data_IF_192645327357
#
_entry.id   IF_192645327357
#
_cell.length_a   1.000
_cell.length_b   1.000
_cell.length_c   1.000
_cell.angle_alpha   90.00
_cell.angle_beta   90.00
_cell.angle_gamma   90.00
#
_symmetry.space_group_name_H-M   'P 1'
#
loop_
_entity.id
_entity.type
_entity.pdbx_description
1 polymer ?
#
# COMPACT_ATOMS: atom_id res chain seq x y z
N UNK A 1 -11.47 -18.71 18.88
CA UNK A 1 -9.93 -19.29 18.31
C UNK A 1 -9.14 -17.88 18.60
N UNK A 2 -8.36 -17.93 19.64
CA UNK A 2 -7.57 -16.43 19.49
C UNK A 2 -6.25 -17.43 18.84
N UNK A 3 -6.49 -15.94 17.16
CA UNK A 3 -5.33 -15.87 16.90
C UNK A 3 -4.16 -15.19 17.30
N UNK A 4 -3.28 -15.74 18.23
CA UNK A 4 -1.80 -14.94 18.90
C UNK A 4 -1.02 -14.77 17.49
N UNK A 5 -1.51 -13.80 16.50
CA UNK A 5 -0.41 -13.83 15.64
C UNK A 5 0.76 -13.37 16.11
N UNK A 6 2.13 -14.55 16.37
CA UNK A 6 3.36 -13.91 16.73
C UNK A 6 3.11 -13.49 15.46
N UNK A 7 4.29 -12.64 15.18
CA UNK A 7 4.49 -11.76 13.61
C UNK A 7 5.71 -12.59 13.30
N UNK A 8 5.38 -12.94 12.27
CA UNK A 8 6.41 -14.30 11.35
C UNK A 8 7.79 -13.20 11.76
N UNK A 9 8.99 -13.77 11.79
CA UNK A 9 9.96 -13.07 11.98
C UNK A 9 10.39 -12.30 10.55
N UNK A 10 10.31 -11.19 10.44
CA UNK A 10 9.61 -10.61 9.32
C UNK A 10 11.11 -10.17 8.16
N UNK A 11 11.31 -10.90 7.34
CA UNK A 11 12.71 -10.96 6.50
C UNK A 11 12.24 -9.84 5.52
N UNK A 12 13.69 -9.15 5.40
CA UNK A 12 13.75 -7.58 4.32
C UNK A 12 13.61 -8.74 3.24
N UNK A 13 12.30 -8.54 2.62
CA UNK A 13 12.13 -8.54 1.35
C UNK A 13 12.90 -8.44 0.01
N UNK A 14 13.73 -7.55 0.54
CA UNK A 14 14.90 -7.02 -0.89
C UNK A 14 16.29 -7.58 -0.66
N UNK A 15 16.42 -8.02 0.78
CA UNK A 15 18.13 -8.38 0.71
C UNK A 15 17.78 -9.79 1.93
N UNK A 16 16.88 -10.33 1.94
CA UNK A 16 16.36 -11.44 2.44
C UNK A 16 17.10 -11.78 4.37
N UNK A 17 17.79 -10.49 4.98
CA UNK A 17 18.22 -10.22 6.28
C UNK A 17 16.79 -10.34 7.16
N UNK A 18 17.34 -11.58 8.52
CA UNK A 18 16.47 -11.90 9.29
C UNK A 18 16.81 -10.40 10.38
N UNK A 19 15.00 -10.15 11.30
CA UNK A 19 15.80 -9.16 12.19
C UNK A 19 16.94 -9.59 13.12
N UNK A 20 17.30 -10.35 13.32
CA UNK A 20 18.53 -10.55 14.13
C UNK A 20 20.02 -9.90 13.83
N UNK A 21 19.80 -9.87 11.98
CA UNK A 21 20.93 -8.84 11.78
C UNK A 21 20.86 -7.40 11.20
N UNK A 22 19.55 -7.40 11.01
CA UNK A 22 18.94 -6.18 10.43
C UNK A 22 17.87 -5.87 11.96
N UNK A 23 18.49 -4.65 12.57
CA UNK A 23 18.15 -3.74 13.46
C UNK A 23 16.65 -3.43 13.86
N UNK A 24 15.69 -3.09 12.77
CA UNK A 24 14.49 -2.82 12.32
C UNK A 24 14.18 -2.83 11.17
N UNK A 25 12.78 -3.82 11.35
CA UNK A 25 12.43 -4.02 10.15
C UNK A 25 11.15 -3.49 10.17
N UNK A 26 11.18 -2.44 8.37
CA UNK A 26 9.78 -1.30 8.13
C UNK A 26 8.58 -2.64 7.68
N UNK A 27 7.37 -1.96 7.97
CA UNK A 27 6.27 -2.23 7.42
C UNK A 27 5.67 -1.27 6.40
N UNK A 28 5.85 -1.58 5.00
CA UNK A 28 5.36 -0.39 4.01
C UNK A 28 4.36 -0.92 2.83
N UNK A 29 3.25 -0.23 2.69
CA UNK A 29 2.48 -0.52 1.94
C UNK A 29 2.51 -0.32 0.43
N UNK A 30 2.63 -1.32 -0.66
CA UNK A 30 3.30 -0.88 -2.15
C UNK A 30 2.18 -2.33 -2.78
N UNK A 31 1.72 -1.10 -4.04
CA UNK A 31 0.89 -1.90 -5.15
C UNK A 31 -0.25 -3.16 -4.16
N UNK A 32 -0.55 -2.29 -3.69
CA UNK A 32 -1.83 -2.87 -2.44
C UNK A 32 -1.20 -5.01 -1.72
N UNK A 33 0.24 -4.51 -1.33
CA UNK A 33 0.39 -5.82 -0.62
C UNK A 33 1.47 -5.03 0.29
N UNK A 34 1.29 -5.97 1.39
CA UNK A 34 2.67 -5.47 2.60
C UNK A 34 3.57 -6.17 2.45
N UNK A 35 4.62 -4.97 1.99
CA UNK A 35 6.06 -5.19 2.25
C UNK A 35 7.09 -4.99 3.37
N UNK A 36 7.94 -5.74 3.53
CA UNK A 36 8.85 -5.56 4.76
C UNK A 36 10.24 -5.41 4.58
N UNK A 37 10.92 -3.92 4.89
CA UNK A 37 12.07 -3.87 4.73
C UNK A 37 13.33 -3.25 5.98
N UNK A 38 13.99 -3.53 5.77
CA UNK A 38 15.12 -3.00 6.51
C UNK A 38 15.55 -1.73 6.34
N UNK A 39 15.98 -0.90 7.44
CA UNK A 39 16.25 0.58 7.45
C UNK A 39 16.74 1.04 5.71
N UNK A 40 18.00 0.36 5.86
CA UNK A 40 18.78 0.50 4.83
C UNK A 40 18.20 0.35 3.45
N UNK A 41 17.34 -1.07 3.10
CA UNK A 41 16.83 -1.62 1.88
C UNK A 41 15.30 -0.53 1.86
N UNK A 42 14.77 0.04 2.98
CA UNK A 42 13.62 1.17 2.82
C UNK A 42 14.37 1.92 2.13
N UNK A 43 15.55 2.70 2.65
CA UNK A 43 15.55 4.15 2.02
C UNK A 43 16.59 3.56 0.66
N UNK A 44 16.74 2.91 0.74
CA UNK A 44 17.21 2.57 -1.01
C UNK A 44 16.29 2.43 -1.51
N UNK A 45 14.87 1.75 -1.64
CA UNK A 45 14.02 1.81 -2.85
C UNK A 45 13.16 2.98 -2.43
N UNK A 46 13.53 4.19 -1.58
CA UNK A 46 12.34 5.14 -1.80
C UNK A 46 13.56 6.40 -2.05
N UNK A 47 14.71 6.70 -3.07
CA UNK A 47 15.15 7.37 -2.78
C UNK A 47 14.73 8.88 -3.04
N UNK A 48 13.86 9.09 -3.45
CA UNK A 48 12.94 10.33 -3.86
C UNK A 48 12.36 10.85 -2.68
N UNK A 49 11.78 10.50 -1.57
CA UNK A 49 11.05 10.99 -0.35
C UNK A 49 12.09 11.56 0.01
N UNK A 50 13.29 11.34 0.35
CA UNK A 50 14.18 12.08 1.70
C UNK A 50 15.18 12.79 1.11
N UNK A 51 16.52 13.92 1.63
CA UNK A 51 17.40 13.83 1.29
C UNK A 51 18.35 12.57 1.68
N UNK A 52 19.06 12.62 0.83
CA UNK A 52 20.43 11.26 1.26
C UNK A 52 21.31 11.80 1.96
N UNK A 53 21.36 13.04 2.57
CA UNK A 53 22.84 14.14 3.33
C UNK A 53 21.89 14.34 4.65
N UNK A 54 21.09 14.63 4.50
CA UNK A 54 20.46 15.07 6.32
C UNK A 54 19.40 14.38 6.33
N UNK A 55 19.06 13.36 5.87
CA UNK A 55 17.66 12.34 5.95
C UNK A 55 16.23 13.14 6.39
N UNK A 56 16.19 14.45 6.24
CA UNK A 56 14.65 14.93 6.13
C UNK A 56 14.01 14.49 5.31
N UNK A 57 13.03 14.12 5.31
CA UNK A 57 11.85 13.21 4.51
C UNK A 57 10.79 14.45 3.97
N UNK A 58 10.98 14.51 3.08
CA UNK A 58 9.35 15.49 2.16
C UNK A 58 8.52 14.90 2.03
N UNK A 59 7.84 16.24 2.54
CA UNK A 59 6.37 16.27 3.03
C UNK A 59 5.86 16.78 1.36
N UNK A 60 6.12 17.44 0.69
CA UNK A 60 6.30 17.78 -0.79
C UNK A 60 7.22 18.13 -1.24
N UNK A 61 7.02 17.54 -2.60
CA UNK A 61 8.20 18.46 -3.33
C UNK A 61 9.29 19.36 -3.08
N UNK A 62 10.70 19.39 -3.11
CA UNK A 62 11.35 20.48 -2.98
C UNK A 62 11.23 21.64 -4.02
N UNK A 63 11.36 22.92 -4.09
CA UNK A 63 11.23 23.48 -5.29
C UNK A 63 12.56 23.47 -5.94
N UNK A 64 12.51 23.13 -7.21
CA UNK A 64 13.33 22.93 -8.54
C UNK A 64 14.92 23.88 -8.18
N UNK A 65 14.72 24.84 -7.88
CA UNK A 65 16.24 25.71 -7.53
C UNK A 65 16.84 25.35 -5.75
N UNK A 66 16.06 24.59 -4.90
CA UNK A 66 16.46 24.19 -3.93
C UNK A 66 16.93 22.63 -3.58
N UNK A 67 16.74 21.99 -5.05
CA UNK A 67 16.78 20.62 -5.01
C UNK A 67 18.21 20.32 -6.26
N UNK A 68 19.00 19.49 -5.97
CA UNK A 68 19.58 18.58 -7.13
C UNK A 68 18.93 17.17 -6.66
N UNK A 69 19.72 16.75 -8.43
CA UNK A 69 18.82 15.27 -8.89
C UNK A 69 19.66 14.64 -9.11
N UNK A 70 20.42 13.19 -8.67
CA UNK A 70 21.01 12.04 -8.84
C UNK A 70 21.07 11.82 -10.86
N UNK A 71 22.60 11.94 -11.18
CA UNK A 71 22.35 11.80 -12.17
C UNK A 71 21.74 10.44 -12.57
N UNK A 72 21.81 9.13 -11.65
CA UNK A 72 21.96 7.88 -11.82
C UNK A 72 20.86 7.12 -11.20
N UNK A 73 19.75 7.71 -10.36
CA UNK A 73 18.48 7.35 -10.07
C UNK A 73 17.84 8.48 -9.52
N UNK A 74 16.55 8.13 -9.15
CA UNK A 74 15.56 9.51 -8.73
C UNK A 74 15.60 9.97 -7.04
N UNK A 75 16.94 9.55 -7.14
CA UNK A 75 17.40 10.93 -5.28
C UNK A 75 17.47 11.82 -5.57
N UNK A 76 16.67 12.87 -4.42
CA UNK A 76 17.14 14.22 -4.86
C UNK A 76 17.84 15.10 -3.43
N UNK A 77 18.74 15.60 -3.42
CA UNK A 77 19.43 16.20 -2.15
C UNK A 77 18.96 18.02 -2.27
N UNK A 78 18.73 18.44 -1.04
CA UNK A 78 18.90 20.06 -0.72
C UNK A 78 20.23 20.35 -1.32
N UNK A 79 20.47 21.75 -2.34
CA UNK A 79 21.20 22.09 -2.90
C UNK A 79 22.40 22.43 -1.80
N UNK A 80 21.56 23.11 -0.23
CA UNK A 80 22.32 23.44 0.60
C UNK A 80 23.35 22.27 1.20
N UNK A 81 23.00 20.95 1.12
CA UNK A 81 23.62 19.95 2.02
C UNK A 81 24.20 19.44 1.08
N UNK A 82 24.42 19.78 -0.24
CA UNK A 82 25.38 19.37 -1.40
C UNK A 82 26.63 20.15 -1.63
N UNK A 83 26.23 21.11 -0.96
CA UNK A 83 27.63 22.45 -0.82
C UNK A 83 28.70 21.77 -1.22
N UNK A 84 28.77 20.81 0.52
CA UNK A 84 30.43 20.82 0.66
C UNK A 84 30.70 19.15 -0.11
N UNK A 85 29.97 18.96 -1.20
CA UNK A 85 30.27 17.78 -2.21
C UNK A 85 30.26 17.93 -3.40
N UNK A 86 29.68 19.13 -3.70
CA UNK A 86 30.37 19.55 -5.46
C UNK A 86 31.52 19.26 -5.22
N UNK A 87 31.91 18.67 -6.48
CA UNK A 87 33.49 18.59 -6.38
C UNK A 87 34.07 20.29 -7.49
N UNK A 88 34.23 20.96 -6.58
CA UNK A 88 35.04 21.81 -7.22
C UNK A 88 36.10 21.67 -8.03
N UNK A 89 35.34 21.14 -9.54
CA UNK A 89 37.00 21.08 -10.86
C UNK A 89 36.61 22.67 -11.16
N UNK A 90 37.99 23.17 -10.80
CA UNK A 90 38.49 24.39 -10.95
C UNK A 90 38.11 25.13 -12.53
N UNK A 91 37.22 24.25 -13.70
CA UNK A 91 37.18 25.26 -14.39
C UNK A 91 35.22 25.68 -14.79
N UNK A 92 35.05 27.10 -14.99
CA UNK A 92 34.38 27.86 -14.41
C UNK A 92 32.95 27.80 -15.66
N UNK A 93 33.11 26.62 -16.53
CA UNK A 93 32.35 26.32 -17.62
C UNK A 93 31.23 24.89 -17.15
N UNK A 94 31.64 24.01 -16.30
CA UNK A 94 30.66 23.31 -15.91
C UNK A 94 29.80 23.22 -14.86
N UNK A 95 28.43 22.70 -15.17
CA UNK A 95 27.02 22.80 -14.54
C UNK A 95 27.46 21.53 -13.16
N UNK A 96 27.05 22.06 -12.01
CA UNK A 96 27.64 20.95 -10.87
C UNK A 96 26.59 19.99 -11.35
N UNK A 97 27.24 18.70 -11.19
CA UNK A 97 26.28 17.43 -11.47
C UNK A 97 26.93 17.10 -10.00
N UNK A 98 25.36 16.22 -9.37
CA UNK A 98 24.90 15.22 -8.02
C UNK A 98 25.28 14.08 -8.36
N UNK A 99 25.72 13.20 -7.81
CA UNK A 99 26.02 11.79 -7.28
C UNK A 99 25.32 11.44 -5.99
N UNK A 100 23.98 10.91 -5.51
CA UNK A 100 23.80 10.65 -4.48
C UNK A 100 25.03 9.47 -3.93
N UNK A 101 24.87 8.92 -2.56
CA UNK A 101 25.60 8.69 -1.82
C UNK A 101 25.37 6.85 -2.58
N UNK A 102 24.52 6.29 -2.44
CA UNK A 102 24.56 5.10 -3.14
C UNK A 102 24.65 5.03 -4.32
N UNK A 103 24.51 5.91 -5.17
CA UNK A 103 25.47 5.85 -6.75
C UNK A 103 26.57 5.89 -6.89
N UNK A 104 27.34 7.03 -5.74
CA UNK A 104 29.22 7.20 -5.70
C UNK A 104 29.39 6.06 -5.32
N UNK A 105 29.11 4.97 -4.48
CA UNK A 105 29.42 4.11 -3.36
C UNK A 105 27.97 2.85 -3.61
N UNK A 106 28.84 1.78 -4.11
CA UNK A 106 27.95 0.46 -4.45
C UNK A 106 27.43 0.00 -2.96
N UNK A 107 28.70 -0.10 -2.44
CA UNK A 107 28.90 -0.92 -0.82
C UNK A 107 28.15 0.40 0.37
N UNK A 108 27.73 1.10 0.16
CA UNK A 108 27.28 2.48 0.76
C UNK A 108 26.23 1.66 1.32
N UNK A 109 26.11 1.99 2.73
CA UNK A 109 24.87 1.66 3.86
C UNK A 109 24.35 3.19 4.39
N UNK A 110 22.89 3.30 4.30
CA UNK A 110 22.18 4.63 5.24
C UNK A 110 22.37 4.23 6.76
N UNK A 111 22.97 2.72 7.11
CA UNK A 111 22.30 2.50 8.18
C UNK A 111 23.44 1.13 8.96
N UNK A 112 24.49 1.71 9.85
CA UNK A 112 25.46 0.76 10.06
C UNK A 112 25.19 0.89 11.83
N UNK A 113 24.96 -0.30 12.66
CA UNK A 113 25.41 -0.12 14.05
C UNK A 113 26.33 -0.98 14.16
N UNK A 114 27.06 -0.31 14.51
CA UNK A 114 28.27 -1.66 15.35
C UNK A 114 27.88 -2.84 16.35
N UNK A 115 28.24 -3.73 16.30
CA UNK A 115 28.31 -5.13 17.58
C UNK A 115 28.19 -3.91 18.80
N UNK A 116 29.03 -2.96 18.98
CA UNK A 116 29.61 -2.32 20.40
C UNK A 116 28.28 -1.45 20.63
N UNK A 117 28.00 -0.66 19.65
CA UNK A 117 26.63 0.34 19.79
C UNK A 117 25.21 -0.40 20.28
N UNK A 118 25.28 -2.11 19.56
CA UNK A 118 24.30 -2.88 19.81
C UNK A 118 24.07 -3.18 21.45
N UNK A 119 24.94 -3.09 22.63
CA UNK A 119 25.41 -3.69 23.88
C UNK A 119 25.02 -2.74 24.48
N UNK A 120 25.60 -0.98 24.38
CA UNK A 120 25.80 -0.16 24.82
C UNK A 120 24.40 0.71 24.84
N UNK A 121 23.62 0.14 23.32
CA UNK A 121 22.17 1.36 23.12
C UNK A 121 21.85 2.60 22.85
N UNK A 122 23.64 2.97 22.22
CA UNK A 122 23.80 4.47 21.92
C UNK A 122 23.75 4.40 20.78
N UNK A 123 22.90 5.48 20.30
CA UNK A 123 23.00 5.66 18.71
C UNK A 123 23.04 6.77 18.31
N UNK A 124 24.40 7.06 17.05
CA UNK A 124 24.77 8.59 16.97
C UNK A 124 23.81 9.45 16.32
N UNK A 125 23.95 10.27 16.59
CA UNK A 125 22.67 11.78 16.06
C UNK A 125 22.29 11.31 14.26
N UNK A 126 23.56 10.39 13.51
CA UNK A 126 22.88 10.19 12.59
C UNK A 126 22.31 8.61 12.02
N UNK A 127 22.93 8.07 12.40
CA UNK A 127 22.13 6.76 12.70
C UNK A 127 20.26 7.10 13.20
N UNK A 128 19.96 8.00 14.46
CA UNK A 128 18.67 8.42 14.59
C UNK A 128 18.10 9.01 13.74
N UNK A 129 18.40 10.08 13.10
CA UNK A 129 18.18 10.85 11.74
C UNK A 129 17.82 9.74 10.55
N UNK A 130 18.63 8.85 10.83
CA UNK A 130 18.46 7.54 9.31
C UNK A 130 17.28 7.18 9.95
N UNK A 131 17.55 6.57 11.11
CA UNK A 131 16.17 5.60 11.51
C UNK A 131 14.53 6.64 11.84
N UNK A 132 14.50 7.39 12.32
CA UNK A 132 13.33 8.62 11.96
C UNK A 132 12.72 8.75 10.52
N UNK A 133 13.80 8.79 9.31
CA UNK A 133 13.55 8.93 8.13
C UNK A 133 13.05 7.77 7.26
N UNK A 134 13.36 6.55 7.82
CA UNK A 134 12.83 5.48 7.50
C UNK A 134 11.70 5.11 8.01
N UNK A 135 10.89 5.13 9.70
CA UNK A 135 10.22 5.24 10.25
C UNK A 135 9.12 6.39 9.67
N UNK A 136 9.15 7.50 9.16
CA UNK A 136 8.51 8.64 9.01
C UNK A 136 8.00 8.15 7.31
N UNK A 137 8.59 7.38 6.24
CA UNK A 137 8.77 7.15 5.15
C UNK A 137 7.76 5.79 5.43
N UNK A 138 7.54 4.79 5.97
CA UNK A 138 7.08 3.68 6.43
C UNK A 138 5.59 4.23 6.97
N UNK A 139 5.54 5.29 8.19
CA UNK A 139 4.49 5.76 8.57
C UNK A 139 3.37 6.10 7.46
N UNK A 140 3.75 7.26 6.62
CA UNK A 140 3.32 7.60 5.63
C UNK A 140 2.65 6.85 4.56
N UNK A 141 3.12 5.49 4.11
CA UNK A 141 3.26 4.31 3.35
C UNK A 141 2.45 3.96 3.78
N UNK A 142 1.92 3.85 5.51
CA UNK A 142 0.74 2.52 5.88
C UNK A 142 -0.57 2.96 5.96
N UNK A 143 -0.28 4.30 6.22
CA UNK A 143 -1.46 5.54 6.37
C UNK A 143 -2.09 6.10 4.97
N UNK A 144 -1.53 5.69 3.78
CA UNK A 144 -2.13 5.75 2.88
C UNK A 144 -2.25 4.36 2.49
N UNK A 145 -1.87 3.55 2.31
CA UNK A 145 -2.53 1.97 2.56
C UNK A 145 -3.69 2.03 3.49
N UNK A 146 -3.52 2.25 3.92
CA UNK A 146 -4.93 2.24 5.46
C UNK A 146 -6.31 2.77 5.05
N UNK A 147 -5.92 4.22 4.30
CA UNK A 147 -7.16 5.19 3.66
C UNK A 147 -7.84 4.44 2.55
N UNK A 148 -6.67 3.96 1.59
CA UNK A 148 -7.08 3.08 0.30
C UNK A 148 -8.11 2.13 0.79
N UNK A 149 -7.47 1.43 1.70
CA UNK A 149 -8.44 -0.14 1.88
C UNK A 149 -9.67 0.59 2.87
N UNK A 150 -9.89 1.39 3.73
CA UNK A 150 -10.71 1.62 3.94
C UNK A 150 -12.16 2.40 2.78
N UNK A 151 -11.67 3.20 1.91
CA UNK A 151 -12.35 3.60 0.70
C UNK A 151 -12.65 2.68 -0.04
N UNK A 152 -12.18 1.61 -0.21
CA UNK A 152 -12.73 -0.09 -1.36
C UNK A 152 -13.43 -0.67 -0.57
N UNK A 153 -13.43 -0.53 0.98
CA UNK A 153 -14.52 -1.20 1.59
C UNK A 153 -15.84 -0.80 1.77
N UNK A 154 -15.95 0.48 2.15
CA UNK A 154 -17.18 1.49 2.02
C UNK A 154 -17.50 1.23 0.68
N UNK A 155 -16.69 1.12 -0.31
CA UNK A 155 -17.28 0.83 -2.02
C UNK A 155 -18.11 -0.07 -2.10
N UNK A 156 -17.39 -1.47 -1.70
CA UNK A 156 -17.83 -2.93 -2.00
C UNK A 156 -18.73 -2.96 -1.02
N UNK A 157 -19.08 -2.38 0.26
CA UNK A 157 -20.21 -2.07 1.29
C UNK A 157 -21.44 -1.50 0.60
N UNK A 158 -21.52 -0.59 -0.65
CA UNK A 158 -22.44 -0.05 -0.85
C UNK A 158 -22.70 -0.67 -2.60
N UNK A 159 -21.75 -0.99 -3.19
CA UNK A 159 -22.19 -2.24 -4.19
C UNK A 159 -22.77 -3.61 -3.78
N UNK A 160 -22.54 -3.90 -2.61
CA UNK A 160 -23.04 -5.63 -1.67
C UNK A 160 -24.58 -4.79 -1.69
N UNK A 161 -24.60 -3.90 -0.83
CA UNK A 161 -25.92 -3.23 -0.68
C UNK A 161 -26.97 -3.36 -2.07
N UNK A 162 -26.99 -2.72 -2.74
CA UNK A 162 -27.55 -2.77 -4.19
C UNK A 162 -27.45 -3.88 -4.67
N UNK A 163 -26.39 -4.82 -4.78
CA UNK A 163 -27.12 -6.04 -5.01
C UNK A 163 -27.96 -6.52 -4.36
N UNK A 164 -27.78 -6.66 -3.00
CA UNK A 164 -28.77 -7.44 -2.30
C UNK A 164 -29.99 -6.61 -2.46
N UNK A 165 -30.33 -5.63 -2.54
CA UNK A 165 -31.89 -4.69 -3.16
C UNK A 165 -31.92 -5.20 -4.47
N UNK A 166 -31.36 -5.28 -5.31
CA UNK A 166 -31.98 -5.99 -6.33
C UNK A 166 -32.32 -7.09 -6.22
N UNK A 167 -31.54 -8.37 -5.82
CA UNK A 167 -31.99 -9.71 -5.65
C UNK A 167 -32.88 -9.73 -4.77
N UNK A 168 -33.62 -8.91 -3.85
CA UNK A 168 -34.48 -8.89 -3.14
C UNK A 168 -35.84 -8.60 -3.79
N UNK A 169 -35.55 -7.49 -4.88
CA UNK A 169 -36.56 -7.41 -5.56
C UNK A 169 -37.26 -8.65 -6.89
N UNK A 170 -35.74 -8.80 -7.29
CA UNK A 170 -36.27 -10.06 -7.95
C UNK A 170 -36.87 -11.30 -7.77
N UNK A 171 -36.61 -11.62 -6.23
CA UNK A 171 -37.31 -12.26 -5.39
C UNK A 171 -38.79 -12.33 -5.24
N UNK A 172 -39.01 -10.93 -5.03
CA UNK A 172 -40.58 -10.62 -5.01
C UNK A 172 -41.34 -10.83 -6.30
N UNK A 173 -40.40 -10.16 -6.98
CA UNK A 173 -40.80 -10.49 -8.46
C UNK A 173 -41.70 -12.03 -8.63
N UNK A 174 -40.35 -12.77 -8.61
CA UNK A 174 -40.46 -13.92 -9.31
C UNK A 174 -42.00 -14.76 -7.85
N UNK A 175 -42.29 -14.45 -6.86
CA UNK A 175 -43.51 -15.06 -5.97
C UNK A 175 -44.15 -14.24 -6.42
N UNK A 176 -44.56 -12.70 -7.08
CA UNK A 176 -46.00 -12.48 -7.78
C UNK A 176 -46.12 -13.46 -8.72
N UNK A 177 -44.89 -13.87 -9.85
CA UNK A 177 -45.48 -14.55 -11.02
C UNK A 177 -45.75 -15.85 -10.57
N UNK A 178 -45.52 -16.77 -9.36
CA UNK A 178 -45.87 -17.93 -9.14
C UNK A 178 -47.36 -18.16 -8.99
N UNK A 179 -47.76 -16.76 -7.72
CA UNK A 179 -48.97 -16.95 -6.94
C UNK A 179 -50.05 -16.03 -8.17
N UNK A 180 -49.91 -15.38 -9.61
CA UNK A 180 -50.31 -15.58 -10.43
C UNK A 180 -50.84 -17.04 -11.36
N UNK A 181 -49.50 -17.58 -11.63
CA UNK A 181 -49.72 -18.86 -12.43
C UNK A 181 -50.40 -19.82 -11.52
N UNK A 182 -50.05 -19.78 -10.03
CA UNK A 182 -50.90 -20.78 -9.16
C UNK A 182 -52.71 -20.45 -9.65
N UNK A 183 -53.08 -19.14 -9.56
CA UNK A 183 -54.34 -18.67 -9.69
C UNK A 183 -54.57 -19.03 -11.23
N UNK A 184 -54.62 -18.46 -12.22
CA UNK A 184 -54.46 -18.92 -13.39
C UNK A 184 -54.56 -20.58 -13.80
N UNK A 185 -54.10 -21.36 -13.33
CA UNK A 185 -53.94 -22.89 -13.36
C UNK A 185 -55.24 -23.42 -12.69
N UNK A 186 -55.18 -22.31 -11.06
CA UNK A 186 -56.69 -22.96 -10.63
C UNK A 186 -58.11 -22.50 -11.30
N UNK A 187 -57.97 -21.64 -12.52
CA UNK A 187 -58.61 -21.35 -13.17
C UNK A 187 -59.11 -22.13 -14.18
N UNK A 188 -58.22 -22.14 -15.11
CA UNK A 188 -58.38 -23.26 -15.99
C UNK A 188 -58.76 -24.84 -15.23
N UNK A 189 -58.16 -25.66 -14.08
CA UNK A 189 -58.86 -26.76 -13.70
C UNK A 189 -60.56 -26.69 -13.47
N UNK A 190 -60.51 -25.46 -13.30
CA UNK A 190 -62.27 -25.42 -12.94
C UNK A 190 -63.26 -25.51 -14.19
N UNK A 191 -62.73 -24.93 -15.18
CA UNK A 191 -63.02 -24.47 -16.71
C UNK A 191 -63.35 -26.01 -17.17
N UNK A 192 -61.93 -26.55 -17.27
CA UNK A 192 -61.56 -27.86 -17.81
C UNK A 192 -62.80 -29.04 -17.22
N UNK A 193 -63.07 -28.82 -15.76
CA UNK A 193 -63.79 -29.60 -14.62
C UNK A 193 -65.52 -29.40 -15.20
N UNK A 194 -65.77 -28.07 -15.70
CA UNK A 194 -67.02 -27.60 -16.00
C UNK A 194 -68.02 -27.83 -17.13
N UNK A 195 -66.77 -27.82 -18.08
CA UNK A 195 -67.09 -27.98 -19.32
C UNK A 195 -67.17 -30.20 -19.18
N UNK A 196 -66.22 -30.58 -18.52
CA UNK A 196 -66.43 -31.76 -18.61
C UNK A 196 -67.96 -32.71 -17.33
N UNK A 197 -68.61 -31.39 -16.82
CA UNK A 197 -69.82 -32.14 -16.40
C UNK A 197 -71.02 -31.47 -17.33
N UNK A 198 -71.04 -30.53 -18.25
CA UNK A 198 -71.83 -30.15 -18.71
C UNK A 198 -72.17 -31.50 -20.20
N UNK A 199 -70.91 -32.34 -20.46
CA UNK A 199 -71.13 -33.48 -21.42
C UNK A 199 -71.71 -34.58 -20.77
N UNK A 200 -71.77 -34.66 -19.38
CA UNK A 200 -72.36 -35.79 -18.78
C UNK A 200 -74.11 -35.64 -18.52
N UNK A 201 -74.57 -34.34 -18.92
CA UNK A 201 -75.85 -34.61 -18.85
C UNK A 201 -76.85 -35.05 -19.76
N UNK A 202 -76.56 -35.15 -21.13
CA UNK A 202 -77.59 -35.66 -22.28
C UNK A 202 -77.16 -37.01 -22.74
N UNK A 203 -77.00 -38.08 -22.11
CA UNK A 203 -77.83 -39.15 -22.27
C UNK A 203 -79.00 -40.03 -21.69
#
# INVERSE_FOLDING_TARGET
MNHTSQPPSATCTSCATTQRLSLIIHNVRYLAHNRYFCTNCLLKNHHGLFCPICFQVYHDSPPPHHRLMCLRCPSIAHRSCALPFSTTTANAASVPVFLCPTCADHKFSYFNISAADRISRTVDDKSFKVLAAASRIAAVSMSKGAAAARFEAERRAVEAAVARKRAKEAMEELTSIQAKEEEENSCCVVDLNLDARLNVTEE
#
